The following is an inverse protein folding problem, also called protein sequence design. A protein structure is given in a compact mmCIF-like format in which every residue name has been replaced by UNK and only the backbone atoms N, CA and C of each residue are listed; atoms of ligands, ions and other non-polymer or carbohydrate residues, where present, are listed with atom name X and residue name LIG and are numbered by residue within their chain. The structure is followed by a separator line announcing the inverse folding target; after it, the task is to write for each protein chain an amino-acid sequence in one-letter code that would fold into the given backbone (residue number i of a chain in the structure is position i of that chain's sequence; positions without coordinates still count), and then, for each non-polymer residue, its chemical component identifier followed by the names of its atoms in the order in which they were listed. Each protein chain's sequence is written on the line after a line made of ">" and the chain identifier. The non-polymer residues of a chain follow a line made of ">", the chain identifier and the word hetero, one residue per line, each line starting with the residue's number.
data_IF_550706788585
#
_entry.id   IF_550706788585
#
_cell.length_a   1.000
_cell.length_b   1.000
_cell.length_c   1.000
_cell.angle_alpha   90.00
_cell.angle_beta   90.00
_cell.angle_gamma   90.00
#
_symmetry.space_group_name_H-M   'P 1'
#
loop_
_entity.id
_entity.type
_entity.pdbx_description
1 polymer ?
#
# COMPACT_ATOMS: atom_id res chain seq x y z
N UNK A 1 -17.65 -61.23 -25.69
CA UNK A 1 -17.75 -59.19 -26.33
C UNK A 1 -16.67 -58.51 -25.29
N UNK A 2 -16.09 -58.30 -25.90
CA UNK A 2 -15.08 -57.08 -26.37
C UNK A 2 -15.66 -55.91 -25.72
N UNK A 3 -14.35 -54.82 -25.82
CA UNK A 3 -13.48 -54.95 -25.38
C UNK A 3 -12.48 -53.56 -25.06
N UNK A 4 -11.81 -53.10 -24.24
CA UNK A 4 -11.47 -51.53 -23.85
C UNK A 4 -10.70 -51.44 -25.14
N UNK A 5 -10.53 -49.64 -24.91
CA UNK A 5 -9.40 -49.19 -26.18
C UNK A 5 -8.48 -48.26 -25.13
N UNK A 6 -7.66 -48.02 -24.14
CA UNK A 6 -6.06 -47.83 -24.93
C UNK A 6 -5.81 -46.62 -25.30
N UNK A 7 -5.23 -45.74 -24.97
CA UNK A 7 -4.84 -44.52 -25.36
C UNK A 7 -3.95 -44.29 -26.76
N UNK A 8 -4.00 -43.08 -27.35
CA UNK A 8 -2.70 -42.50 -28.15
C UNK A 8 -2.95 -41.23 -28.22
N UNK A 9 -1.13 -40.82 -27.69
CA UNK A 9 -0.85 -39.43 -27.65
C UNK A 9 -0.16 -39.62 -29.43
N UNK A 10 0.18 -38.14 -29.87
CA UNK A 10 1.12 -37.28 -30.96
C UNK A 10 0.99 -36.10 -31.27
N UNK A 11 1.95 -35.79 -31.44
CA UNK A 11 2.17 -33.78 -31.25
C UNK A 11 2.42 -33.09 -32.22
N UNK A 12 1.54 -32.10 -32.43
CA UNK A 12 1.85 -30.97 -33.51
C UNK A 12 3.37 -30.23 -33.02
N UNK A 13 4.03 -30.56 -34.24
CA UNK A 13 5.80 -30.12 -35.06
C UNK A 13 5.86 -28.54 -35.38
N UNK A 14 6.42 -27.86 -34.95
CA UNK A 14 6.95 -27.17 -35.62
C UNK A 14 6.90 -26.65 -37.33
N UNK A 15 6.49 -25.39 -37.72
CA UNK A 15 7.67 -24.35 -38.80
C UNK A 15 6.78 -23.25 -38.94
N UNK A 16 7.49 -22.11 -39.00
CA UNK A 16 8.51 -21.86 -40.04
C UNK A 16 8.29 -20.91 -40.74
N UNK A 17 9.07 -19.56 -40.80
CA UNK A 17 9.57 -18.89 -41.56
C UNK A 17 8.17 -17.78 -42.66
N UNK A 18 9.32 -16.37 -41.45
CA UNK A 18 10.13 -15.08 -42.52
C UNK A 18 8.76 -14.45 -43.67
N UNK A 19 8.95 -13.45 -43.31
CA UNK A 19 9.43 -12.06 -44.63
C UNK A 19 8.73 -10.44 -43.50
N UNK A 20 9.60 -9.79 -44.05
CA UNK A 20 9.92 -8.63 -44.81
C UNK A 20 8.92 -8.33 -45.44
N UNK A 21 9.22 -6.55 -45.53
CA UNK A 21 8.37 -5.47 -45.74
C UNK A 21 8.11 -4.45 -45.28
N UNK A 22 9.03 -3.63 -45.12
CA UNK A 22 8.68 -2.23 -45.13
C UNK A 22 8.94 -1.62 -46.99
N UNK A 23 8.42 -0.64 -47.20
CA UNK A 23 9.16 0.77 -47.22
C UNK A 23 8.07 1.86 -46.82
N UNK A 24 8.79 3.28 -46.31
CA UNK A 24 8.85 4.64 -47.03
C UNK A 24 7.79 5.13 -46.92
N UNK A 25 7.56 6.75 -46.51
CA UNK A 25 8.51 7.87 -46.49
C UNK A 25 7.26 9.34 -45.84
N UNK A 26 8.52 9.95 -45.53
CA UNK A 26 8.43 11.44 -46.03
C UNK A 26 7.44 12.13 -45.81
N UNK A 27 6.86 13.03 -44.46
CA UNK A 27 6.62 14.35 -44.56
C UNK A 27 7.63 15.69 -44.19
N UNK A 28 8.15 16.63 -44.76
CA UNK A 28 9.16 17.40 -44.36
C UNK A 28 8.44 18.65 -44.18
N UNK A 29 8.74 19.65 -43.38
CA UNK A 29 9.00 21.18 -44.00
C UNK A 29 7.73 22.19 -43.11
N UNK A 30 8.11 23.16 -42.12
CA UNK A 30 8.96 24.21 -42.23
C UNK A 30 9.17 24.50 -40.69
N UNK A 31 10.55 25.04 -40.15
CA UNK A 31 10.77 26.06 -39.19
C UNK A 31 10.61 26.96 -39.92
N UNK A 32 10.52 27.77 -38.66
CA UNK A 32 10.23 29.76 -38.92
C UNK A 32 10.70 30.55 -37.67
N UNK A 33 11.70 31.05 -37.63
CA UNK A 33 12.13 32.06 -36.74
C UNK A 33 11.56 33.29 -36.34
N UNK A 34 11.08 33.56 -35.24
CA UNK A 34 11.78 35.02 -34.61
C UNK A 34 11.39 35.19 -33.24
N UNK A 35 13.07 35.34 -32.70
CA UNK A 35 13.17 36.82 -32.30
C UNK A 35 12.62 37.29 -30.78
N UNK A 36 13.05 37.82 -30.11
CA UNK A 36 12.68 38.06 -28.49
C UNK A 36 13.44 38.01 -27.15
N UNK A 37 14.74 38.80 -27.43
CA UNK A 37 15.41 38.67 -26.20
C UNK A 37 15.05 39.85 -25.78
N UNK A 38 14.80 40.29 -24.33
CA UNK A 38 14.80 41.32 -23.45
C UNK A 38 15.68 40.70 -22.13
N UNK A 39 16.92 41.83 -21.74
CA UNK A 39 17.37 41.57 -20.60
C UNK A 39 17.18 41.31 -19.28
N UNK A 40 17.83 41.09 -17.92
CA UNK A 40 17.98 41.37 -16.78
C UNK A 40 17.45 42.45 -16.13
N UNK A 41 17.38 42.25 -15.12
CA UNK A 41 17.20 43.56 -13.90
C UNK A 41 18.37 42.75 -12.68
N UNK A 42 19.25 43.43 -12.13
CA UNK A 42 20.27 43.45 -11.23
C UNK A 42 20.16 44.17 -10.41
N UNK A 43 20.49 44.25 -8.83
CA UNK A 43 20.71 44.67 -8.18
C UNK A 43 20.15 45.71 -7.20
N UNK A 44 20.29 45.75 -5.75
CA UNK A 44 20.89 45.50 -4.71
C UNK A 44 20.74 45.52 -3.11
N UNK A 45 21.47 45.80 -2.34
CA UNK A 45 22.82 45.40 -1.87
C UNK A 45 22.55 45.63 -0.25
N UNK A 46 23.92 44.67 0.42
CA UNK A 46 23.99 45.05 1.68
C UNK A 46 23.35 44.32 3.03
N UNK A 47 24.04 43.74 4.13
CA UNK A 47 25.16 44.33 4.22
C UNK A 47 25.55 43.18 5.16
N UNK A 48 27.40 43.26 5.63
CA UNK A 48 27.39 42.73 6.78
C UNK A 48 27.08 42.02 7.76
N UNK A 49 27.41 40.75 8.24
CA UNK A 49 29.44 40.53 8.80
C UNK A 49 29.26 39.93 10.50
N UNK A 50 30.42 39.37 11.42
CA UNK A 50 30.68 39.27 12.43
C UNK A 50 29.83 37.57 13.16
N UNK A 51 30.65 36.90 13.37
CA UNK A 51 31.47 36.30 14.43
C UNK A 51 30.83 36.42 16.00
N UNK A 52 31.09 35.30 16.79
CA UNK A 52 31.80 34.45 16.95
C UNK A 52 31.57 33.83 18.50
N UNK A 53 32.22 32.74 18.50
CA UNK A 53 32.19 31.96 20.29
C UNK A 53 31.30 31.67 20.96
N UNK A 54 32.00 30.45 21.60
CA UNK A 54 31.95 30.12 22.80
C UNK A 54 30.54 29.55 23.60
N UNK A 55 30.61 27.95 24.15
CA UNK A 55 30.01 27.04 24.58
C UNK A 55 30.52 27.62 26.57
N UNK A 56 30.44 27.34 27.30
CA UNK A 56 30.75 25.88 28.61
C UNK A 56 29.64 25.19 28.93
N UNK A 57 30.31 24.08 29.23
CA UNK A 57 29.28 23.24 30.45
C UNK A 57 30.73 23.48 31.27
N UNK A 58 30.03 22.14 32.54
CA UNK A 58 28.86 21.07 33.33
C UNK A 58 29.09 21.23 34.21
N UNK A 59 27.59 20.75 34.79
CA UNK A 59 27.63 20.46 36.33
C UNK A 59 26.94 18.90 36.59
N UNK A 60 27.91 18.22 37.45
CA UNK A 60 27.11 17.18 38.20
C UNK A 60 27.16 17.04 39.53
N UNK A 61 26.34 16.44 39.70
CA UNK A 61 25.86 16.24 41.06
C UNK A 61 24.41 15.43 40.96
N UNK A 62 23.91 14.10 41.51
CA UNK A 62 24.74 12.87 43.00
C UNK A 62 23.63 11.83 42.57
N UNK A 63 24.73 11.03 43.03
CA UNK A 63 24.11 9.81 43.11
C UNK A 63 23.67 9.90 44.60
N UNK A 64 22.11 8.89 44.59
CA UNK A 64 21.40 8.49 46.12
C UNK A 64 21.22 6.58 45.93
N UNK A 65 21.92 5.42 46.15
CA UNK A 65 21.53 4.42 46.55
C UNK A 65 21.08 4.64 48.24
N UNK A 66 20.57 3.88 48.64
CA UNK A 66 20.28 2.34 49.66
C UNK A 66 18.78 2.23 49.62
N UNK A 67 18.45 0.63 50.14
CA UNK A 67 18.85 -0.33 51.07
C UNK A 67 17.71 -1.04 51.14
N UNK A 68 17.83 -2.47 50.68
CA UNK A 68 17.94 -3.94 51.18
C UNK A 68 16.18 -3.96 51.80
N UNK A 69 15.41 -4.96 51.34
CA UNK A 69 14.92 -6.28 51.69
C UNK A 69 13.57 -6.74 52.96
N UNK A 70 13.40 -7.47 53.55
CA UNK A 70 13.00 -8.80 52.73
C UNK A 70 11.33 -9.19 52.81
N UNK A 71 10.88 -10.14 52.01
CA UNK A 71 10.80 -11.54 52.57
C UNK A 71 9.79 -12.58 51.20
N UNK A 72 9.90 -13.45 50.95
CA UNK A 72 9.48 -14.71 50.35
C UNK A 72 7.95 -14.96 50.24
N UNK A 73 7.65 -16.08 49.22
CA UNK A 73 6.61 -15.99 48.51
C UNK A 73 5.40 -16.67 47.90
N UNK A 74 4.64 -15.54 47.67
CA UNK A 74 3.00 -16.39 47.53
C UNK A 74 2.63 -16.72 45.99
N UNK A 75 2.06 -18.40 45.49
CA UNK A 75 1.93 -18.99 44.89
C UNK A 75 0.63 -18.84 44.38
N UNK A 76 0.74 -17.68 43.46
CA UNK A 76 -0.64 -17.54 42.63
C UNK A 76 -0.55 -18.13 40.91
N UNK A 77 -1.72 -19.20 40.88
CA UNK A 77 -1.86 -19.85 39.56
C UNK A 77 -2.15 -18.46 38.86
N UNK A 78 -1.50 -19.13 37.54
CA UNK A 78 -1.24 -18.31 35.75
C UNK A 78 -2.79 -19.09 35.36
N UNK A 79 -3.31 -18.13 36.07
CA UNK A 79 -4.62 -17.63 34.90
C UNK A 79 -4.03 -17.44 33.00
N UNK A 80 -4.08 -18.17 32.41
CA UNK A 80 -4.09 -18.02 30.82
C UNK A 80 -4.99 -17.23 30.90
N UNK A 81 -4.39 -15.40 30.56
CA UNK A 81 -5.27 -14.66 30.14
C UNK A 81 -5.70 -15.07 28.33
N UNK A 82 -6.93 -14.98 28.14
CA UNK A 82 -7.11 -15.36 27.07
C UNK A 82 -6.97 -13.63 25.87
N UNK A 83 -6.83 -13.57 24.90
CA UNK A 83 -6.26 -12.17 23.77
C UNK A 83 -8.10 -11.97 24.06
N UNK A 84 -7.78 -10.61 24.44
CA UNK A 84 -9.52 -10.20 24.49
C UNK A 84 -10.31 -9.39 23.37
N UNK A 85 -11.39 -9.87 23.36
CA UNK A 85 -12.55 -9.05 22.39
C UNK A 85 -12.66 -7.61 22.66
N UNK A 86 -11.53 -6.99 23.44
CA UNK A 86 -11.38 -5.41 23.49
C UNK A 86 -10.98 -4.49 22.63
N UNK A 87 -10.35 -5.16 21.27
CA UNK A 87 -9.43 -4.00 20.46
C UNK A 87 -10.37 -3.75 19.40
N UNK A 88 -11.43 -4.37 18.96
CA UNK A 88 -12.45 -3.66 17.97
C UNK A 88 -13.94 -2.95 18.70
N UNK A 89 -13.67 -2.78 20.35
CA UNK A 89 -14.90 -2.68 21.10
C UNK A 89 -13.96 -1.25 21.93
N UNK A 90 -12.29 -0.86 21.51
CA UNK A 90 -12.55 0.34 22.43
C UNK A 90 -11.64 1.54 21.13
N UNK A 91 -12.45 1.67 19.71
CA UNK A 91 -12.30 2.51 19.07
C UNK A 91 -13.41 3.09 19.24
N UNK A 92 -14.36 3.34 20.27
CA UNK A 92 -15.74 3.89 20.11
C UNK A 92 -15.61 5.36 20.66
N UNK A 93 -14.44 6.48 20.53
CA UNK A 93 -14.61 7.79 20.90
C UNK A 93 -13.76 9.06 20.51
N UNK A 94 -14.24 8.67 18.57
CA UNK A 94 -14.05 9.49 17.96
C UNK A 94 -14.99 8.87 16.40
N UNK A 95 -16.70 8.84 16.88
CA UNK A 95 -17.25 8.78 15.99
C UNK A 95 -17.15 10.31 14.78
N UNK A 96 -15.82 10.05 14.19
CA UNK A 96 -16.42 10.61 12.60
C UNK A 96 -17.51 9.23 11.99
N UNK A 97 -18.63 10.10 11.97
CA UNK A 97 -19.86 9.54 11.72
C UNK A 97 -19.58 9.27 10.17
N UNK A 98 -18.92 7.41 9.54
CA UNK A 98 -19.05 7.53 8.35
C UNK A 98 -20.38 7.02 7.56
N UNK A 99 -20.22 7.81 6.36
CA UNK A 99 -20.93 8.09 5.66
C UNK A 99 -22.03 6.55 4.92
N UNK A 100 -21.54 5.76 5.30
CA UNK A 100 -22.15 4.35 5.39
C UNK A 100 -22.06 3.04 6.75
N UNK A 101 -23.15 2.84 6.85
CA UNK A 101 -22.89 1.82 7.96
C UNK A 101 -21.82 0.30 7.67
N UNK A 102 -21.39 0.17 6.63
CA UNK A 102 -21.15 -0.58 6.15
C UNK A 102 -19.50 -0.50 5.83
N UNK A 103 -19.02 0.97 5.96
CA UNK A 103 -17.94 1.15 6.13
C UNK A 103 -17.18 1.56 6.95
N UNK A 104 -16.05 1.54 7.53
CA UNK A 104 -15.31 1.96 8.46
C UNK A 104 -14.14 2.50 8.12
N UNK A 105 -13.85 3.70 8.58
CA UNK A 105 -12.43 4.67 8.35
C UNK A 105 -11.83 4.51 9.99
N UNK A 106 -10.10 4.26 9.47
CA UNK A 106 -10.03 4.57 11.03
C UNK A 106 -8.79 5.79 10.16
N UNK A 107 -8.87 7.01 10.87
CA UNK A 107 -7.83 7.66 10.75
C UNK A 107 -6.52 7.56 11.73
N UNK A 108 -5.61 7.69 11.21
CA UNK A 108 -4.45 7.61 11.91
C UNK A 108 -4.04 6.21 12.67
N UNK A 109 -4.95 5.26 11.79
CA UNK A 109 -4.53 3.71 12.31
C UNK A 109 -2.87 3.33 12.12
N UNK A 110 -1.74 3.82 11.15
CA UNK A 110 -0.91 3.65 11.49
C UNK A 110 0.02 5.13 11.80
N UNK A 111 1.15 4.78 13.08
CA UNK A 111 1.85 6.17 13.18
C UNK A 111 3.15 6.24 11.96
N UNK A 112 3.58 7.48 12.30
CA UNK A 112 4.93 7.67 11.37
C UNK A 112 5.87 6.60 10.74
N UNK A 113 6.31 5.52 11.89
CA UNK A 113 7.16 4.93 11.90
C UNK A 113 7.29 3.89 10.93
N UNK A 114 5.45 2.88 11.84
CA UNK A 114 4.55 2.14 10.76
C UNK A 114 4.50 2.67 9.16
N UNK A 115 4.09 3.39 9.30
CA UNK A 115 4.00 4.40 7.60
C UNK A 115 5.46 4.00 6.90
N UNK A 116 6.41 4.27 7.43
CA UNK A 116 7.58 4.57 6.90
C UNK A 116 8.09 2.96 6.08
N UNK A 117 8.00 2.16 7.55
CA UNK A 117 8.54 0.68 7.64
C UNK A 117 7.66 0.19 5.98
N UNK A 118 6.61 -0.07 6.17
CA UNK A 118 5.54 -0.93 4.79
C UNK A 118 5.71 0.25 3.77
N UNK A 119 5.86 1.03 4.03
CA UNK A 119 6.08 1.64 2.28
C UNK A 119 7.44 1.32 2.09
N UNK A 120 8.68 1.89 2.46
CA UNK A 120 9.43 1.25 2.33
C UNK A 120 10.13 -0.17 1.86
N UNK A 121 9.26 -0.89 2.49
CA UNK A 121 9.65 -2.49 2.67
C UNK A 121 8.60 -2.80 1.03
N UNK A 122 7.57 -2.30 0.83
CA UNK A 122 6.42 -2.11 0.06
C UNK A 122 7.07 -2.13 -1.61
N UNK A 123 7.96 -0.88 -1.23
CA UNK A 123 8.73 -0.72 -2.70
C UNK A 123 9.65 -1.47 -3.16
N UNK A 124 10.52 -2.17 -2.53
CA UNK A 124 11.24 -2.53 -2.36
C UNK A 124 10.81 -3.95 -3.17
N UNK A 125 10.01 -4.46 -2.45
CA UNK A 125 9.21 -5.63 -3.17
C UNK A 125 8.67 -5.25 -4.90
N UNK A 126 8.11 -4.18 -5.06
CA UNK A 126 7.65 -3.45 -6.43
C UNK A 126 9.00 -3.15 -7.56
N UNK A 127 10.02 -3.09 -6.72
CA UNK A 127 11.14 -2.41 -7.21
C UNK A 127 12.31 -4.10 -7.53
N UNK A 128 11.58 -5.07 -7.18
CA UNK A 128 12.07 -6.47 -7.26
C UNK A 128 12.62 -6.34 -8.94
N UNK A 129 13.64 -7.55 -9.37
CA UNK A 129 14.73 -8.12 -10.39
C UNK A 129 13.29 -8.37 -11.04
N UNK A 130 12.29 -9.13 -10.81
CA UNK A 130 11.04 -9.87 -11.18
C UNK A 130 10.05 -9.27 -11.76
N UNK A 131 10.32 -8.10 -11.01
CA UNK A 131 9.20 -6.74 -11.69
C UNK A 131 9.29 -5.79 -12.81
N UNK A 132 10.91 -5.45 -12.71
CA UNK A 132 11.27 -4.08 -12.99
C UNK A 132 12.61 -4.64 -13.92
N UNK A 133 12.19 -3.69 -15.33
CA UNK A 133 12.79 -4.08 -16.51
C UNK A 133 14.49 -3.83 -16.20
N UNK A 134 15.31 -4.16 -16.94
CA UNK A 134 16.88 -3.63 -17.16
C UNK A 134 17.02 -2.10 -17.18
N UNK A 135 15.93 -1.37 -17.70
CA UNK A 135 15.85 -0.18 -18.20
C UNK A 135 15.26 0.73 -16.86
N UNK A 136 14.20 0.51 -16.33
CA UNK A 136 13.64 1.26 -15.40
C UNK A 136 14.70 1.24 -14.36
N UNK A 137 15.26 -0.25 -13.76
CA UNK A 137 16.73 -0.45 -12.60
C UNK A 137 17.52 0.93 -12.94
N UNK A 138 18.22 0.74 -14.37
CA UNK A 138 19.19 1.77 -14.95
C UNK A 138 18.37 3.27 -14.36
N UNK A 139 16.98 3.87 -14.65
CA UNK A 139 16.41 4.67 -14.71
C UNK A 139 16.28 5.09 -12.82
N UNK A 140 15.93 4.02 -11.95
CA UNK A 140 15.98 4.42 -10.66
C UNK A 140 17.56 5.15 -9.83
N UNK A 141 18.29 4.17 -10.58
CA UNK A 141 19.60 4.27 -9.83
C UNK A 141 20.06 5.79 -10.22
N UNK A 142 20.08 6.21 -11.27
CA UNK A 142 20.55 7.34 -11.92
C UNK A 142 19.63 8.49 -11.46
N UNK A 143 18.29 8.19 -10.87
CA UNK A 143 17.76 8.86 -10.23
C UNK A 143 17.98 9.32 -8.43
N UNK A 144 18.35 8.17 -8.15
CA UNK A 144 19.17 8.23 -6.63
C UNK A 144 20.39 9.23 -6.21
N UNK A 145 21.21 8.35 -7.64
CA UNK A 145 22.36 9.04 -8.03
C UNK A 145 22.32 10.70 -7.96
N UNK A 146 21.09 11.18 -8.70
CA UNK A 146 20.82 12.47 -8.97
C UNK A 146 20.14 13.90 -7.62
N UNK A 147 19.73 12.52 -6.64
CA UNK A 147 18.99 13.29 -5.54
C UNK A 147 19.36 12.56 -4.41
N UNK A 148 20.79 12.83 -3.61
CA UNK A 148 22.08 12.16 -2.64
C UNK A 148 20.75 12.65 -1.40
N UNK A 149 19.97 13.48 -1.74
CA UNK A 149 19.65 13.87 0.39
C UNK A 149 18.22 13.12 0.09
N UNK A 150 17.64 12.05 -0.40
CA UNK A 150 16.84 11.09 -0.72
C UNK A 150 16.22 10.22 0.68
N UNK A 151 15.80 10.80 1.30
CA UNK A 151 15.87 10.14 2.58
C UNK A 151 14.81 8.64 2.69
N UNK A 152 14.71 8.02 1.57
CA UNK A 152 14.06 6.91 1.34
C UNK A 152 12.33 7.49 1.85
N UNK A 153 11.78 6.80 0.50
CA UNK A 153 10.32 6.99 0.42
C UNK A 153 9.60 6.47 -0.70
N UNK A 154 8.64 7.76 -2.06
CA UNK A 154 8.82 7.71 -3.30
C UNK A 154 10.02 8.34 -3.98
N UNK A 155 10.69 7.97 -5.17
CA UNK A 155 11.47 8.66 -5.82
C UNK A 155 10.61 9.49 -6.36
N UNK A 156 10.84 10.11 -7.60
CA UNK A 156 10.22 10.83 -8.91
C UNK A 156 9.33 10.15 -9.97
N UNK A 157 8.50 9.96 -10.19
CA UNK A 157 7.21 9.67 -11.16
C UNK A 157 8.39 8.90 -12.73
N UNK A 158 9.18 9.52 -12.74
CA UNK A 158 10.26 9.24 -14.30
C UNK A 158 11.02 8.36 -13.88
N UNK A 159 11.14 8.28 -12.46
CA UNK A 159 12.22 7.07 -12.04
C UNK A 159 11.45 5.22 -12.47
N UNK A 160 10.01 5.59 -12.21
CA UNK A 160 9.52 4.09 -12.15
C UNK A 160 8.83 3.82 -13.85
N UNK A 161 8.61 2.73 -14.40
CA UNK A 161 8.08 1.83 -14.87
C UNK A 161 6.44 2.26 -14.38
N UNK A 162 5.75 2.47 -15.06
CA UNK A 162 3.99 2.82 -14.68
C UNK A 162 3.15 2.07 -16.30
N UNK A 163 2.49 1.58 -15.71
CA UNK A 163 1.22 0.66 -16.52
C UNK A 163 0.40 1.97 -16.77
N UNK A 164 0.13 1.85 -17.85
CA UNK A 164 -1.05 3.07 -18.63
C UNK A 164 -2.44 2.57 -18.23
N UNK A 165 -2.73 1.48 -18.77
CA UNK A 165 -4.09 1.27 -18.25
C UNK A 165 -3.89 -0.58 -17.95
N UNK A 166 -4.95 -0.79 -16.71
CA UNK A 166 -4.96 -2.41 -16.67
C UNK A 166 -5.76 -2.86 -17.49
N UNK A 167 -5.88 -4.41 -17.55
CA UNK A 167 -6.29 -5.15 -19.03
C UNK A 167 -7.59 -4.59 -18.88
N UNK A 168 -8.79 -4.49 -17.88
CA UNK A 168 -9.61 -4.37 -17.91
C UNK A 168 -10.09 -2.73 -17.89
N UNK A 169 -9.23 -2.12 -17.75
CA UNK A 169 -9.42 -0.61 -17.72
C UNK A 169 -9.60 0.34 -16.68
N UNK A 170 -9.67 -0.39 -15.57
CA UNK A 170 -10.20 0.21 -14.35
C UNK A 170 -9.09 0.91 -13.53
N UNK A 171 -8.25 0.55 -13.71
CA UNK A 171 -6.79 1.23 -13.43
C UNK A 171 -5.78 2.09 -14.38
N UNK A 172 -5.14 2.85 -14.33
CA UNK A 172 -4.25 4.06 -14.84
C UNK A 172 -2.89 4.13 -14.05
N UNK A 173 -1.94 4.25 -14.86
CA UNK A 173 -1.06 5.04 -14.32
C UNK A 173 -0.18 4.55 -12.74
N UNK A 174 -0.41 3.00 -12.88
CA UNK A 174 0.14 2.40 -11.78
C UNK A 174 0.74 1.28 -12.29
N UNK A 175 1.25 0.92 -10.88
CA UNK A 175 2.42 -0.62 -11.05
C UNK A 175 2.12 -1.41 -9.58
N UNK A 176 1.73 -2.58 -9.63
CA UNK A 176 1.15 -3.80 -8.29
C UNK A 176 1.46 -5.44 -8.42
N UNK A 177 1.58 -6.05 -7.38
CA UNK A 177 1.76 -7.30 -7.02
C UNK A 177 1.08 -7.98 -6.04
N UNK A 178 1.15 -8.76 -6.38
CA UNK A 178 -0.05 -9.88 -5.59
C UNK A 178 1.25 -10.37 -4.28
N UNK A 179 1.40 -10.42 -3.01
CA UNK A 179 2.30 -10.49 -1.78
C UNK A 179 2.07 -12.24 -1.76
N UNK A 180 2.90 -12.72 -1.82
CA UNK A 180 3.06 -14.70 -1.21
C UNK A 180 3.76 -14.77 -0.26
N UNK A 181 3.73 -15.55 0.43
CA UNK A 181 4.69 -16.75 1.69
C UNK A 181 6.02 -16.34 1.10
N UNK A 182 6.82 -16.07 1.89
CA UNK A 182 8.29 -15.83 1.93
C UNK A 182 8.69 -14.13 1.46
N UNK A 183 7.94 -13.83 0.66
CA UNK A 183 7.94 -12.43 -0.34
C UNK A 183 8.80 -11.32 1.00
N UNK A 184 7.73 -11.20 2.15
CA UNK A 184 8.09 -10.22 3.05
C UNK A 184 9.18 -10.51 3.99
N UNK A 185 10.13 -11.63 3.99
CA UNK A 185 11.25 -11.89 4.71
C UNK A 185 12.37 -11.46 4.40
N UNK A 186 12.70 -10.36 5.27
CA UNK A 186 13.75 -9.99 5.64
C UNK A 186 15.09 -10.73 5.44
N UNK A 187 15.92 -10.50 4.27
CA UNK A 187 17.05 -10.59 4.07
C UNK A 187 17.99 -9.40 4.42
N UNK A 188 18.74 -9.36 6.18
CA UNK A 188 19.37 -8.41 6.34
C UNK A 188 20.39 -8.38 4.93
N UNK A 189 20.32 -7.36 4.11
CA UNK A 189 21.61 -7.32 3.32
C UNK A 189 22.95 -6.49 4.24
N UNK A 190 22.92 -6.87 5.16
CA UNK A 190 23.86 -6.11 6.85
C UNK A 190 24.13 -4.63 6.28
N UNK A 191 23.37 -3.89 5.89
CA UNK A 191 22.93 -2.29 6.01
C UNK A 191 21.90 -1.74 6.77
N UNK A 192 21.25 -2.92 6.89
CA UNK A 192 19.92 -2.31 8.00
C UNK A 192 19.81 -2.91 9.21
N UNK A 193 19.25 -1.86 9.93
CA UNK A 193 19.29 -2.32 11.54
C UNK A 193 18.44 -3.49 11.66
N UNK A 194 18.64 -4.15 12.74
CA UNK A 194 18.25 -5.58 13.04
C UNK A 194 16.38 -5.27 13.65
N UNK A 195 16.24 -3.90 14.12
CA UNK A 195 15.27 -3.19 14.72
C UNK A 195 13.85 -2.88 13.81
N UNK A 196 14.54 -3.18 12.60
CA UNK A 196 13.06 -2.64 11.39
C UNK A 196 12.53 -3.56 11.34
N UNK A 197 13.37 -5.21 11.59
CA UNK A 197 12.37 -6.52 11.26
C UNK A 197 11.02 -6.75 12.04
N UNK A 198 11.49 -6.41 13.37
CA UNK A 198 10.65 -6.38 14.54
C UNK A 198 9.48 -5.89 14.45
N UNK A 199 10.03 -4.43 14.47
CA UNK A 199 8.95 -3.43 14.26
C UNK A 199 7.87 -3.70 12.78
N UNK A 200 8.81 -3.84 11.69
CA UNK A 200 7.96 -4.23 10.44
C UNK A 200 7.29 -5.39 10.54
N UNK A 201 7.47 -6.21 11.50
CA UNK A 201 6.45 -7.77 11.78
C UNK A 201 5.50 -7.37 12.29
N UNK A 202 5.55 -6.38 13.36
CA UNK A 202 4.43 -5.77 14.34
C UNK A 202 3.59 -4.83 13.32
N UNK A 203 4.44 -4.25 12.80
CA UNK A 203 3.27 -3.45 11.81
C UNK A 203 2.30 -4.48 10.92
N UNK A 204 2.98 -5.42 10.00
CA UNK A 204 2.39 -6.18 9.79
C UNK A 204 1.33 -7.07 9.99
N UNK A 205 1.37 -7.42 11.48
CA UNK A 205 0.89 -8.44 12.18
C UNK A 205 -0.80 -6.98 12.64
N UNK A 206 -0.59 -6.15 12.43
CA UNK A 206 -1.19 -5.23 13.20
C UNK A 206 -2.04 -4.84 12.17
N UNK A 207 -1.68 -4.49 10.82
CA UNK A 207 -3.00 -4.74 9.91
C UNK A 207 -3.32 -6.03 8.91
N UNK A 208 -3.14 -7.49 9.45
CA UNK A 208 -3.56 -8.53 9.14
C UNK A 208 -4.45 -8.76 10.40
N UNK A 209 -4.62 -7.70 10.95
CA UNK A 209 -5.77 -8.24 12.38
C UNK A 209 -6.53 -7.17 12.40
N UNK A 210 -6.80 -6.81 11.07
CA UNK A 210 -8.20 -6.25 10.57
C UNK A 210 -9.30 -7.14 9.70
N UNK A 211 -8.82 -8.16 9.12
CA UNK A 211 -9.28 -9.89 8.59
C UNK A 211 -8.67 -10.90 9.24
N UNK A 212 -9.22 -10.91 10.66
CA UNK A 212 -9.31 -12.11 11.56
C UNK A 212 -9.68 -13.55 10.63
N UNK A 213 -9.21 -14.87 10.47
CA UNK A 213 -10.15 -15.88 10.09
C UNK A 213 -11.15 -15.86 10.32
N UNK A 214 -12.42 -16.14 9.48
CA UNK A 214 -13.27 -16.45 10.06
C UNK A 214 -13.49 -17.97 10.69
N UNK A 215 -14.99 -17.07 12.03
CA UNK A 215 -14.45 -18.80 12.58
C UNK A 215 -15.19 -20.02 11.93
N UNK A 216 -16.06 -19.51 11.16
CA UNK A 216 -16.32 -21.12 10.32
C UNK A 216 -15.32 -22.02 9.61
N UNK A 217 -14.14 -21.28 9.35
CA UNK A 217 -13.30 -22.25 8.93
C UNK A 217 -12.22 -22.62 9.71
N UNK A 218 -12.81 -22.45 11.14
CA UNK A 218 -11.90 -23.02 12.11
C UNK A 218 -13.00 -24.67 12.45
N UNK A 219 -12.70 -25.31 11.57
CA UNK A 219 -13.43 -26.95 11.50
C UNK A 219 -12.21 -27.83 10.98
N UNK A 220 -10.86 -27.49 10.54
CA UNK A 220 -10.26 -28.75 9.66
C UNK A 220 -9.10 -28.48 11.34
N UNK A 221 -9.03 -29.71 11.45
CA UNK A 221 -7.85 -30.50 12.86
C UNK A 221 -6.91 -29.86 13.82
N UNK A 222 -7.24 -30.36 14.45
CA UNK A 222 -6.25 -29.88 16.08
C UNK A 222 -4.89 -30.69 16.23
N UNK A 223 -3.94 -29.69 14.80
CA UNK A 223 -2.82 -29.86 15.09
C UNK A 223 -2.40 -28.15 15.66
N UNK A 224 -1.13 -28.18 16.58
CA UNK A 224 -0.73 -27.00 17.12
C UNK A 224 -0.10 -26.78 15.95
N UNK A 225 -0.63 -25.80 14.92
CA UNK A 225 -0.02 -24.87 13.63
C UNK A 225 1.14 -24.20 14.10
N UNK A 226 2.33 -25.14 13.37
CA UNK A 226 3.36 -24.12 13.64
C UNK A 226 3.60 -22.76 13.59
N UNK A 227 4.00 -22.23 14.48
CA UNK A 227 3.63 -20.62 14.19
C UNK A 227 4.34 -19.99 13.09
N UNK A 228 3.57 -19.76 12.02
CA UNK A 228 4.26 -19.29 10.77
C UNK A 228 5.52 -18.31 10.81
N UNK A 229 6.47 -17.80 10.25
CA UNK A 229 7.18 -16.86 10.32
C UNK A 229 6.28 -15.72 9.99
N UNK A 230 5.97 -14.88 11.17
CA UNK A 230 5.20 -13.85 10.94
C UNK A 230 4.77 -12.37 10.21
N UNK A 231 6.03 -12.52 9.34
CA UNK A 231 5.78 -11.33 8.28
C UNK A 231 5.12 -12.09 6.95
N UNK A 232 4.81 -12.87 6.82
CA UNK A 232 4.16 -13.67 5.71
C UNK A 232 2.74 -13.83 5.72
N UNK A 233 1.89 -13.39 4.94
CA UNK A 233 0.29 -12.89 4.97
C UNK A 233 -0.53 -14.01 5.17
N UNK A 234 -1.25 -14.14 5.99
CA UNK A 234 -1.86 -15.25 6.48
C UNK A 234 -2.57 -15.53 5.12
N UNK A 235 -2.64 -17.76 5.27
CA UNK A 235 -2.92 -18.37 3.94
C UNK A 235 -4.21 -17.82 3.90
N UNK A 236 -5.33 -17.23 4.39
CA UNK A 236 -6.85 -17.17 4.10
C UNK A 236 -6.58 -15.85 3.49
N UNK A 237 -5.88 -14.98 3.51
CA UNK A 237 -5.73 -13.39 2.67
C UNK A 237 -4.89 -13.31 1.55
N UNK A 238 -5.53 -12.75 0.75
CA UNK A 238 -4.99 -12.03 -0.30
C UNK A 238 -4.24 -10.60 0.02
N UNK A 239 -2.77 -10.07 -0.18
CA UNK A 239 -2.43 -9.22 0.24
C UNK A 239 -1.81 -9.07 -1.67
N UNK A 240 -2.30 -7.30 -1.71
CA UNK A 240 -1.81 -7.02 -2.53
C UNK A 240 -1.78 -5.27 -2.70
N UNK A 241 -0.30 -5.30 -2.90
CA UNK A 241 0.50 -4.04 -3.49
C UNK A 241 -0.17 -3.43 -4.46
N UNK A 242 -1.02 -1.80 -4.49
CA UNK A 242 -1.09 -0.90 -5.64
C UNK A 242 -0.57 0.15 -5.22
N UNK A 243 0.33 0.92 -6.57
CA UNK A 243 1.08 2.09 -6.73
C UNK A 243 0.58 2.72 -7.55
N UNK A 244 0.16 4.08 -7.25
CA UNK A 244 -0.44 4.80 -8.06
C UNK A 244 0.47 6.06 -8.49
N UNK A 245 1.12 6.37 -9.67
CA UNK A 245 1.68 7.58 -9.86
C UNK A 245 1.45 8.82 -9.62
N UNK A 246 1.53 9.93 -9.36
CA UNK A 246 1.15 11.42 -9.10
C UNK A 246 -0.12 11.71 -9.86
N UNK A 247 -0.24 11.10 -10.96
CA UNK A 247 -1.73 11.02 -12.19
C UNK A 247 -2.37 9.71 -12.14
N UNK A 248 -1.72 9.01 -11.09
CA UNK A 248 -2.61 7.54 -11.26
C UNK A 248 -4.01 7.79 -10.50
N UNK A 249 -5.07 7.02 -10.92
CA UNK A 249 -6.46 6.66 -10.72
C UNK A 249 -7.00 5.48 -10.90
N UNK A 250 -7.74 5.00 -10.12
CA UNK A 250 -8.95 3.95 -10.48
C UNK A 250 -10.03 4.39 -10.72
N UNK A 251 -10.76 3.87 -11.49
CA UNK A 251 -11.81 4.41 -12.57
C UNK A 251 -13.28 3.63 -11.08
N UNK A 252 -14.37 3.64 -11.47
CA UNK A 252 -15.57 3.34 -10.94
C UNK A 252 -15.61 1.72 -11.17
N UNK A 253 -15.61 0.79 -10.22
CA UNK A 253 -15.57 -0.50 -10.31
C UNK A 253 -16.17 -1.19 -9.36
N UNK A 254 -16.82 -2.47 -9.16
CA UNK A 254 -17.18 -3.22 -8.27
C UNK A 254 -16.03 -4.64 -7.99
N UNK A 255 -15.32 -4.52 -7.06
CA UNK A 255 -14.28 -5.98 -7.03
C UNK A 255 -15.05 -7.41 -7.33
N UNK A 256 -14.01 -8.14 -7.74
CA UNK A 256 -14.48 -9.13 -8.45
C UNK A 256 -15.19 -10.17 -7.44
N UNK A 257 -16.62 -10.20 -7.51
CA UNK A 257 -17.50 -10.94 -6.24
C UNK A 257 -16.64 -12.63 -6.39
N UNK A 258 -16.25 -12.99 -7.57
CA UNK A 258 -16.40 -14.70 -7.42
C UNK A 258 -14.65 -14.62 -6.75
N UNK A 259 -14.09 -13.70 -6.65
CA UNK A 259 -12.69 -14.00 -6.24
C UNK A 259 -12.09 -13.71 -4.95
N UNK A 260 -13.09 -12.92 -4.02
CA UNK A 260 -12.68 -12.37 -3.02
C UNK A 260 -14.30 -12.30 -1.96
N UNK A 261 -14.32 -12.68 -0.70
CA UNK A 261 -14.75 -12.68 0.28
C UNK A 261 -15.69 -11.34 0.53
N UNK A 262 -16.17 -11.39 2.03
CA UNK A 262 -17.01 -10.54 2.51
C UNK A 262 -16.66 -8.96 2.17
N UNK A 263 -15.29 -9.14 2.97
CA UNK A 263 -15.03 -7.55 3.44
C UNK A 263 -13.48 -7.42 2.78
N UNK A 264 -13.06 -6.26 2.35
CA UNK A 264 -12.12 -5.75 1.87
C UNK A 264 -11.32 -4.99 2.61
N UNK A 265 -10.10 -4.76 2.88
CA UNK A 265 -9.10 -3.54 4.18
C UNK A 265 -8.47 -3.04 2.63
N UNK A 266 -8.68 -1.44 2.85
CA UNK A 266 -7.45 -1.07 2.62
C UNK A 266 -6.43 0.20 3.42
N UNK A 267 -5.11 -0.01 3.41
CA UNK A 267 -3.94 0.86 4.32
C UNK A 267 -3.83 1.92 3.33
N UNK A 268 -3.84 2.91 3.61
CA UNK A 268 -3.34 4.31 2.90
C UNK A 268 -1.50 4.40 3.21
N UNK A 269 -0.84 4.76 2.05
CA UNK A 269 0.53 4.90 2.41
C UNK A 269 0.85 6.38 1.43
N UNK A 270 1.35 7.16 1.60
CA UNK A 270 1.93 8.42 0.91
C UNK A 270 1.09 9.07 0.70
N UNK A 271 0.52 9.77 -0.43
CA UNK A 271 -0.67 10.97 -0.83
C UNK A 271 -1.36 10.59 -0.38
N UNK A 272 -2.21 12.24 0.19
CA UNK A 272 -3.19 11.44 0.18
C UNK A 272 -4.68 11.41 -1.03
N UNK A 273 -5.84 10.99 -0.87
CA UNK A 273 -6.79 10.46 -2.05
C UNK A 273 -7.93 10.95 -1.86
N UNK A 274 -8.95 10.57 -2.54
CA UNK A 274 -10.04 11.07 -2.18
C UNK A 274 -10.86 9.95 -3.18
N UNK A 275 -11.31 8.72 -2.19
CA UNK A 275 -12.26 7.90 -2.74
C UNK A 275 -13.51 8.00 -2.61
N UNK A 276 -14.42 8.12 -3.91
CA UNK A 276 -15.56 8.01 -4.09
C UNK A 276 -16.46 6.47 -4.18
N UNK A 277 -17.85 6.47 -4.00
CA UNK A 277 -18.03 5.16 -3.79
C UNK A 277 -19.61 6.04 -4.54
N UNK A 278 -20.26 5.06 -5.76
CA UNK A 278 -21.93 5.23 -6.10
C UNK A 278 -22.16 4.19 -5.82
N UNK A 279 -23.74 3.90 -5.60
CA UNK A 279 -24.72 2.89 -5.72
C UNK A 279 -24.95 2.30 -7.02
N UNK A 280 -24.89 1.12 -7.45
CA UNK A 280 -24.86 0.66 -8.49
C UNK A 280 -26.43 0.46 -8.82
N UNK A 281 -27.04 1.30 -10.25
CA UNK A 281 -28.37 1.23 -10.61
C UNK A 281 -29.03 0.26 -10.39
N UNK A 282 -28.98 -0.82 -11.04
CA UNK A 282 -28.72 -2.07 -10.97
C UNK A 282 -29.14 -3.04 -9.83
N UNK A 283 -28.96 -2.75 -8.83
CA UNK A 283 -28.81 -3.23 -7.59
C UNK A 283 -30.60 -3.22 -7.54
N UNK A 284 -31.24 -4.60 -6.92
CA UNK A 284 -32.57 -4.72 -7.05
C UNK A 284 -32.86 -3.99 -5.28
N UNK A 285 -33.95 -2.87 -5.50
CA UNK A 285 -34.45 -1.96 -4.56
C UNK A 285 -35.04 -2.44 -3.19
N UNK A 286 -34.65 -3.68 -3.03
CA UNK A 286 -35.04 -4.61 -1.79
C UNK A 286 -33.91 -4.58 -0.79
N UNK A 287 -32.65 -4.21 -1.24
CA UNK A 287 -31.26 -3.77 0.35
C UNK A 287 -32.08 -2.33 1.18
N UNK A 288 -32.09 -3.56 2.28
CA UNK A 288 -32.58 -2.15 3.28
C UNK A 288 -30.91 -1.24 3.05
N UNK A 289 -30.74 -0.44 2.24
CA UNK A 289 -29.37 0.25 2.28
C UNK A 289 -29.46 1.71 2.99
N UNK A 290 -29.45 1.53 4.09
CA UNK A 290 -29.26 2.84 4.81
C UNK A 290 -27.84 3.71 4.60
N UNK A 291 -27.39 3.95 3.58
CA UNK A 291 -26.63 4.77 3.34
C UNK A 291 -26.70 5.69 1.80
N UNK A 292 -26.44 6.73 1.24
CA UNK A 292 -26.63 7.55 0.65
C UNK A 292 -26.08 7.44 -0.71
N UNK A 293 -27.03 7.22 -2.06
CA UNK A 293 -26.13 7.00 -3.21
C UNK A 293 -24.78 7.45 -3.39
N UNK A 294 -24.10 8.14 -3.21
CA UNK A 294 -23.35 9.04 -3.96
C UNK A 294 -22.72 9.74 -2.42
N UNK A 295 -21.07 9.09 -2.21
CA UNK A 295 -20.52 9.71 -1.05
C UNK A 295 -18.99 9.31 -1.50
N UNK A 296 -18.25 10.85 -0.79
CA UNK A 296 -16.85 11.08 -1.17
C UNK A 296 -16.14 10.38 0.76
N UNK A 297 -14.69 9.93 0.70
CA UNK A 297 -14.38 9.86 1.78
C UNK A 297 -12.62 10.02 1.52
N UNK A 298 -11.56 10.69 2.74
CA UNK A 298 -10.45 11.05 2.33
C UNK A 298 -10.12 9.63 3.07
N UNK A 299 -8.74 9.62 2.10
CA UNK A 299 -7.86 8.53 2.42
C UNK A 299 -6.47 9.42 2.75
N UNK A 300 -6.79 9.66 4.13
CA UNK A 300 -5.17 10.14 4.53
C UNK A 300 -3.72 8.90 4.72
N UNK A 301 -2.75 9.38 4.83
CA UNK A 301 -1.72 8.59 5.15
C UNK A 301 -1.86 7.92 5.96
N UNK A 302 -1.74 7.21 6.09
CA UNK A 302 -1.81 5.86 7.85
C UNK A 302 -3.26 5.38 7.86
N UNK A 303 -4.01 5.81 7.37
CA UNK A 303 -5.37 5.80 7.58
C UNK A 303 -5.62 3.97 6.97
N UNK A 304 -6.64 3.25 8.01
CA UNK A 304 -7.23 1.90 7.19
C UNK A 304 -8.96 1.95 6.81
N UNK A 305 -9.18 1.56 5.77
CA UNK A 305 -10.73 1.41 5.46
C UNK A 305 -10.94 0.35 5.61
N UNK A 306 -12.26 0.03 5.99
CA UNK A 306 -12.64 -1.41 6.06
C UNK A 306 -13.97 -1.64 4.97
N UNK A 307 -14.43 -2.22 4.47
CA UNK A 307 -15.47 -1.98 2.90
C UNK A 307 -16.06 -3.74 3.74
N UNK A 308 -17.25 -3.55 4.09
CA UNK A 308 -18.11 -4.81 4.73
C UNK A 308 -19.52 -5.05 3.29
N UNK A 309 -19.88 -6.07 3.09
CA UNK A 309 -21.59 -5.91 2.37
C UNK A 309 -22.22 -4.97 3.45
N UNK A 310 -23.53 -4.20 2.65
CA UNK A 310 -23.44 -4.61 1.84
C UNK A 310 -22.99 -3.68 0.53
N UNK A 311 -22.39 -2.75 1.06
CA UNK A 311 -20.96 -1.55 0.70
C UNK A 311 -20.45 -2.07 -0.76
N UNK A 312 -19.57 -3.50 -0.12
CA UNK A 312 -18.73 -3.73 -1.20
C UNK A 312 -18.86 -4.56 -2.57
N UNK A 313 -20.36 -4.69 -2.74
CA UNK A 313 -21.26 -5.36 -3.86
C UNK A 313 -22.21 -4.30 -4.18
N UNK A 314 -22.36 -3.44 -3.77
CA UNK A 314 -23.53 -2.86 -4.24
C UNK A 314 -23.36 -1.21 -4.68
N UNK A 315 -21.92 -0.66 -4.44
CA UNK A 315 -21.39 0.75 -4.94
C UNK A 315 -20.16 0.21 -5.85
N UNK A 316 -20.21 0.87 -6.51
CA UNK A 316 -18.39 1.13 -7.04
C UNK A 316 -18.11 1.82 -6.02
N UNK A 317 -16.96 1.69 -6.54
CA UNK A 317 -15.37 2.44 -5.66
C UNK A 317 -14.34 2.86 -6.74
N UNK A 318 -13.83 4.13 -6.59
CA UNK A 318 -12.88 4.71 -7.55
C UNK A 318 -12.36 5.30 -6.74
N UNK A 319 -11.27 5.92 -7.20
CA UNK A 319 -9.75 6.33 -6.02
C UNK A 319 -9.60 7.74 -7.54
N UNK A 320 -9.79 8.95 -7.23
CA UNK A 320 -9.57 10.02 -7.77
C UNK A 320 -8.60 10.53 -8.09
N UNK A 321 -7.76 10.19 -9.37
CA UNK A 321 -6.21 11.40 -9.64
C UNK A 321 -6.25 12.97 -8.72
N UNK A 322 -7.33 13.53 -8.74
CA UNK A 322 -7.55 14.63 -8.12
C UNK A 322 -8.77 15.51 -7.99
N UNK A 323 -9.06 15.87 -6.51
CA UNK A 323 -10.52 16.03 -6.39
C UNK A 323 -10.56 17.10 -5.22
N UNK A 324 -11.22 17.81 -5.14
CA UNK A 324 -11.84 18.97 -4.09
C UNK A 324 -12.07 18.63 -3.09
N UNK A 325 -10.96 18.40 -1.52
CA UNK A 325 -12.01 18.08 -0.61
C UNK A 325 -11.83 19.72 0.59
N UNK A 326 -13.29 19.51 0.78
CA UNK A 326 -13.16 20.57 2.12
C UNK A 326 -12.82 22.15 1.43
N UNK A 327 -12.83 22.17 0.21
CA UNK A 327 -12.32 23.57 -0.55
C UNK A 327 -10.17 23.39 -0.97
N UNK A 328 -9.86 22.58 -0.19
CA UNK A 328 -8.51 22.31 -0.97
C UNK A 328 -8.44 21.26 -1.79
N UNK A 329 -7.76 20.78 -2.43
CA UNK A 329 -7.21 20.11 -3.81
C UNK A 329 -6.61 19.03 -3.20
N UNK A 330 -6.97 17.97 -3.17
CA UNK A 330 -6.16 16.54 -2.66
C UNK A 330 -6.07 15.67 -3.87
N UNK A 331 -4.79 14.95 -3.86
CA UNK A 331 -4.31 14.09 -5.50
C UNK A 331 -3.32 14.76 -5.36
N UNK A 332 -2.40 14.57 -6.70
CA UNK A 332 -1.25 15.00 -7.68
C UNK A 332 -0.10 14.59 -6.87
N UNK A 333 0.06 13.68 -5.86
CA UNK A 333 1.11 12.91 -5.38
C UNK A 333 1.45 11.48 -5.50
N UNK A 334 2.09 10.58 -5.36
CA UNK A 334 2.00 9.14 -5.38
C UNK A 334 1.36 8.74 -4.23
N UNK A 335 0.64 7.62 -4.54
CA UNK A 335 0.17 6.80 -3.46
C UNK A 335 0.12 4.76 -3.60
N UNK A 336 0.37 4.48 -2.32
CA UNK A 336 0.69 3.35 -2.11
C UNK A 336 -0.55 2.51 -1.33
N UNK A 337 -1.23 1.08 -1.78
CA UNK A 337 -2.24 1.22 -1.00
C UNK A 337 -2.14 -0.98 -0.80
N UNK A 338 -1.97 -0.89 0.67
CA UNK A 338 -1.84 -2.23 0.71
C UNK A 338 -3.54 -3.16 1.08
N UNK A 339 -3.67 -3.46 0.29
CA UNK A 339 -4.87 -3.98 0.32
C UNK A 339 -5.07 -5.40 0.18
N UNK A 340 -5.89 -5.78 1.30
CA UNK A 340 -6.37 -7.29 2.10
C UNK A 340 -7.66 -7.64 1.76
N UNK A 341 -7.70 -8.89 0.91
CA UNK A 341 -9.31 -9.43 1.07
C UNK A 341 -8.88 -11.38 1.65
N UNK A 342 -10.02 -11.23 1.79
CA UNK A 342 -10.49 -12.87 2.43
C UNK A 342 -10.39 -13.69 1.17
N UNK A 343 -10.25 -14.93 1.41
CA UNK A 343 -10.39 -15.88 0.16
C UNK A 343 -11.52 -16.38 0.68
N UNK A 344 -12.13 -17.02 -0.31
CA UNK A 344 -13.21 -17.63 -0.70
C UNK A 344 -12.99 -19.20 -0.04
#
# INVERSE_FOLDING_TARGET
>A
MLSAPKATASPFKCRGDSHFGQPAAHTTIPAALRTGAVSPCAAGAGCNALQSADAPGPSVCEQTQCSSAPSSPGRVDAQRERPDVRVIRALSTIQSHSPHPALTILPDYLDANEQSLLLRHSLRLLDSPSRTTSAGRKRRREWIKSNPTWGGGFIGDEAYDWEEAHFDSVIKQYREMLVREGMWEFQPTGAEPLGDAKELEAALNKIYALLPPSTHASSATGAPAATPPTTSPPSHLILHLLHLSSRGAIYPHVDNLEAFGRTIVGISLGGERIMRFNRVQSADAKVNDSGPANFDVLLSPGSAYIQNEPLRTYYTHEVLESAKWHGRVVGGTQRLSIMLRDKL
#
